data_IF_451651063467
#
_entry.id   IF_451651063467
#
_cell.length_a   1.000
_cell.length_b   1.000
_cell.length_c   1.000
_cell.angle_alpha   90.00
_cell.angle_beta   90.00
_cell.angle_gamma   90.00
#
_symmetry.space_group_name_H-M   'P 1'
#
loop_
_entity.id
_entity.type
_entity.pdbx_description
1 polymer ?
#
# COMPACT_ATOMS: atom_id res chain seq x y z
N UNK A 1 24.76 -18.63 -35.40
CA UNK A 1 23.77 -19.37 -33.96
C UNK A 1 24.22 -18.40 -32.77
N UNK A 2 24.48 -16.90 -32.64
CA UNK A 2 24.52 -16.56 -31.13
C UNK A 2 22.76 -17.29 -30.57
N UNK A 3 23.42 -17.88 -29.57
CA UNK A 3 21.98 -17.82 -28.40
C UNK A 3 21.66 -16.68 -27.76
N UNK A 4 20.23 -16.30 -28.04
CA UNK A 4 19.84 -15.73 -27.14
C UNK A 4 20.18 -15.69 -25.57
N UNK A 5 20.28 -14.73 -25.37
CA UNK A 5 20.96 -14.19 -24.02
C UNK A 5 19.33 -14.59 -23.28
N UNK A 6 18.52 -15.32 -22.88
CA UNK A 6 17.29 -15.54 -22.04
C UNK A 6 17.79 -14.89 -20.96
N UNK A 7 17.24 -13.74 -20.64
CA UNK A 7 17.58 -13.35 -19.09
C UNK A 7 16.25 -13.88 -18.18
N UNK A 8 16.50 -14.72 -17.45
CA UNK A 8 15.75 -15.38 -16.10
C UNK A 8 15.64 -14.60 -15.19
N UNK A 9 14.40 -13.60 -15.12
CA UNK A 9 13.80 -13.11 -14.40
C UNK A 9 14.03 -13.98 -12.81
N UNK A 10 14.78 -14.25 -12.15
CA UNK A 10 14.96 -14.70 -11.17
C UNK A 10 14.19 -13.84 -9.50
N UNK A 11 13.19 -14.46 -8.29
CA UNK A 11 12.93 -13.50 -7.71
C UNK A 11 13.98 -13.32 -7.13
N UNK A 12 13.94 -12.01 -6.18
CA UNK A 12 14.95 -11.52 -5.60
C UNK A 12 15.65 -12.70 -4.29
N UNK A 13 16.41 -12.60 -4.13
CA UNK A 13 16.80 -13.77 -3.02
C UNK A 13 16.43 -13.12 -1.38
N UNK A 14 16.01 -13.94 -0.60
CA UNK A 14 15.59 -14.14 0.44
C UNK A 14 16.95 -12.77 1.24
N UNK A 15 17.76 -13.35 1.47
CA UNK A 15 19.34 -12.58 1.68
C UNK A 15 19.27 -10.48 1.30
N UNK A 16 18.75 -10.59 0.17
CA UNK A 16 18.48 -9.86 -0.34
C UNK A 16 17.68 -8.53 -0.32
N UNK A 17 16.51 -8.68 0.52
CA UNK A 17 15.29 -8.42 0.73
C UNK A 17 15.74 -7.67 2.12
N UNK A 18 15.20 -6.72 2.02
CA UNK A 18 15.29 -5.26 3.03
C UNK A 18 13.84 -5.35 4.03
N UNK A 19 14.03 -6.17 5.14
CA UNK A 19 12.94 -7.13 5.72
C UNK A 19 12.08 -5.98 6.45
N UNK A 20 13.07 -4.98 6.88
CA UNK A 20 12.25 -3.73 7.70
C UNK A 20 11.44 -3.08 6.75
N UNK A 21 11.85 -2.75 5.44
CA UNK A 21 10.96 -2.10 4.42
C UNK A 21 9.68 -2.74 4.21
N UNK A 22 9.97 -4.02 4.23
CA UNK A 22 8.83 -4.91 3.77
C UNK A 22 7.82 -5.30 5.05
N UNK A 23 8.40 -4.74 5.88
CA UNK A 23 7.16 -4.91 7.36
C UNK A 23 6.71 -3.18 7.49
N UNK A 24 7.48 -2.30 7.37
CA UNK A 24 6.73 -0.74 7.15
C UNK A 24 5.51 -0.61 5.86
N UNK A 25 6.00 -1.23 4.61
CA UNK A 25 4.92 -1.38 3.53
C UNK A 25 4.17 -2.09 4.26
N UNK A 26 4.14 -3.56 4.65
CA UNK A 26 2.82 -4.31 4.57
C UNK A 26 1.98 -3.68 5.89
N UNK A 27 2.62 -2.97 6.93
CA UNK A 27 1.52 -1.54 7.82
C UNK A 27 0.98 -0.53 7.21
N UNK A 28 1.97 0.00 6.18
CA UNK A 28 1.59 1.32 4.97
C UNK A 28 -0.09 0.58 4.85
N UNK A 29 0.18 -0.93 4.01
CA UNK A 29 -1.16 -1.41 3.38
C UNK A 29 -1.82 -1.56 4.27
N UNK A 30 -1.91 -2.10 5.38
CA UNK A 30 -2.92 -2.65 6.40
C UNK A 30 -3.66 -1.43 6.69
N UNK A 31 -2.60 0.21 7.41
CA UNK A 31 -3.90 1.43 7.30
C UNK A 31 -4.70 1.83 5.99
N UNK A 32 -4.19 1.47 5.12
CA UNK A 32 -5.18 1.95 3.42
C UNK A 32 -6.22 0.85 3.72
N UNK A 33 -6.21 -0.36 4.27
CA UNK A 33 -7.16 -1.49 4.23
C UNK A 33 -8.03 -0.69 5.39
N UNK A 34 -7.33 -0.46 6.22
CA UNK A 34 -8.51 0.52 7.66
C UNK A 34 -9.50 1.44 7.13
N UNK A 35 -8.49 2.36 6.73
CA UNK A 35 -9.47 3.52 6.22
C UNK A 35 -10.25 3.17 4.58
N UNK A 36 -10.33 2.46 3.66
CA UNK A 36 -11.03 1.85 2.80
C UNK A 36 -11.74 1.07 3.78
N UNK A 37 -11.84 0.39 4.74
CA UNK A 37 -13.21 -0.26 5.24
C UNK A 37 -14.23 0.25 5.44
N UNK A 38 -14.39 1.79 5.84
CA UNK A 38 -15.49 2.92 5.52
C UNK A 38 -16.62 2.74 4.45
N UNK A 39 -15.98 2.18 2.94
CA UNK A 39 -16.53 1.86 1.94
C UNK A 39 -17.19 0.61 1.29
N UNK A 40 -16.61 -0.50 2.61
CA UNK A 40 -16.63 -1.80 2.62
C UNK A 40 -18.08 -2.73 3.33
N UNK A 41 -18.15 -1.72 4.64
CA UNK A 41 -19.10 -2.44 5.50
C UNK A 41 -20.18 -1.38 5.00
N UNK A 42 -20.11 -0.31 4.29
CA UNK A 42 -21.75 0.42 4.29
C UNK A 42 -21.54 1.37 2.82
N UNK A 43 -22.53 1.07 1.89
CA UNK A 43 -22.99 1.99 0.66
C UNK A 43 -22.43 3.43 1.08
N UNK A 44 -21.37 3.57 1.48
CA UNK A 44 -20.87 5.06 2.04
C UNK A 44 -20.86 6.46 0.66
N UNK A 45 -20.60 5.64 -0.61
CA UNK A 45 -20.29 6.65 -1.53
C UNK A 45 -21.71 6.74 -1.82
N UNK A 46 -22.68 6.43 -1.80
CA UNK A 46 -24.16 6.81 -1.94
C UNK A 46 -24.60 7.16 -0.80
N UNK A 47 -24.41 6.67 0.26
CA UNK A 47 -24.57 7.69 1.39
C UNK A 47 -24.01 9.38 1.25
N UNK A 48 -23.33 9.66 0.80
CA UNK A 48 -22.59 10.97 0.62
C UNK A 48 -22.85 11.67 -0.64
N UNK A 49 -23.18 10.77 -1.62
CA UNK A 49 -24.07 11.72 -2.53
C UNK A 49 -25.41 12.16 -2.11
N UNK A 50 -26.05 11.13 -1.50
CA UNK A 50 -27.54 11.67 -1.47
C UNK A 50 -27.77 12.58 -0.04
N UNK A 51 -26.40 12.61 0.84
CA UNK A 51 -26.55 13.85 1.88
C UNK A 51 -27.04 12.96 3.24
N UNK A 52 -27.41 11.47 2.81
CA UNK A 52 -28.22 10.31 3.98
C UNK A 52 -26.56 10.30 4.60
N UNK A 53 -26.53 10.78 6.04
CA UNK A 53 -25.54 9.94 7.13
C UNK A 53 -26.53 8.85 7.41
N UNK A 54 -25.56 7.36 7.62
CA UNK A 54 -26.48 6.30 8.35
C UNK A 54 -25.20 6.68 9.80
N UNK A 55 -26.29 7.07 10.62
CA UNK A 55 -26.84 7.18 12.20
C UNK A 55 -25.98 5.85 12.67
N UNK A 56 -24.39 5.67 12.53
CA UNK A 56 -23.86 4.51 13.04
C UNK A 56 -24.20 4.57 14.68
N UNK A 57 -23.91 3.93 15.27
CA UNK A 57 -23.87 3.50 16.95
C UNK A 57 -22.80 4.26 17.60
N UNK A 58 -22.27 4.90 18.56
CA UNK A 58 -21.77 5.55 19.30
C UNK A 58 -20.03 4.93 19.37
N UNK A 59 -20.03 3.54 18.98
CA UNK A 59 -18.68 2.56 18.44
C UNK A 59 -18.42 2.89 17.29
N UNK A 60 -19.43 3.12 16.03
CA UNK A 60 -18.69 2.83 14.50
C UNK A 60 -17.94 4.76 14.60
N UNK A 61 -18.72 5.34 15.34
CA UNK A 61 -18.27 6.85 15.32
C UNK A 61 -17.16 6.97 15.84
N UNK A 62 -16.96 6.43 17.20
CA UNK A 62 -14.99 6.64 17.82
C UNK A 62 -14.69 5.53 16.58
N UNK A 63 -14.58 4.67 16.43
CA UNK A 63 -13.77 3.78 14.89
C UNK A 63 -13.62 4.62 13.88
N UNK A 64 -14.44 5.30 13.36
CA UNK A 64 -14.75 6.34 12.28
C UNK A 64 -13.43 7.59 12.85
N UNK A 65 -13.34 8.04 13.62
CA UNK A 65 -12.77 9.28 14.05
C UNK A 65 -11.23 9.14 14.26
N UNK A 66 -11.26 7.76 14.81
CA UNK A 66 -10.09 7.39 14.88
C UNK A 66 -9.07 6.80 13.77
N UNK A 67 -10.11 6.24 12.93
CA UNK A 67 -9.16 6.26 11.54
C UNK A 67 -8.75 7.41 10.68
N UNK A 68 -10.13 8.19 10.64
CA UNK A 68 -9.54 9.79 10.12
C UNK A 68 -8.51 10.29 10.72
N UNK A 69 -8.39 10.57 12.08
CA UNK A 69 -7.07 11.02 12.35
C UNK A 69 -5.73 10.16 12.60
N UNK A 70 -6.12 8.78 12.78
CA UNK A 70 -4.41 8.18 12.71
C UNK A 70 -4.18 7.79 11.30
N UNK A 71 -5.00 7.53 10.49
CA UNK A 71 -5.28 6.89 9.24
C UNK A 71 -5.10 7.05 7.94
N UNK A 72 -5.99 7.83 7.71
CA UNK A 72 -6.59 8.87 6.50
C UNK A 72 -5.39 9.45 5.49
N UNK A 73 -5.18 10.17 6.01
CA UNK A 73 -3.55 10.82 5.03
C UNK A 73 -1.79 9.95 5.35
N UNK A 74 -1.91 9.68 6.41
CA UNK A 74 -1.06 9.12 7.23
C UNK A 74 -0.13 7.82 5.93
N UNK A 75 -1.32 6.81 5.78
CA UNK A 75 -0.94 5.46 5.28
C UNK A 75 -0.94 5.90 3.74
N UNK A 76 -1.52 6.91 3.31
CA UNK A 76 -1.40 6.92 1.97
C UNK A 76 0.19 7.68 1.57
N UNK A 77 0.53 8.33 2.34
CA UNK A 77 2.19 9.41 2.19
C UNK A 77 2.69 8.39 2.85
N UNK A 78 2.98 7.46 3.88
CA UNK A 78 3.46 6.27 4.03
C UNK A 78 3.99 5.29 2.75
N UNK A 79 2.82 4.94 2.06
CA UNK A 79 2.77 3.79 1.03
C UNK A 79 3.79 4.19 -0.18
N UNK A 80 2.82 5.83 -0.28
CA UNK A 80 3.75 6.65 -1.60
C UNK A 80 5.28 6.66 -1.77
N UNK A 81 5.81 7.25 -0.22
CA UNK A 81 7.21 6.98 -0.27
C UNK A 81 7.93 5.74 -0.14
N UNK A 82 7.04 4.77 0.54
CA UNK A 82 8.11 3.46 0.40
C UNK A 82 7.45 2.68 -0.85
N UNK A 83 6.83 3.00 -1.65
CA UNK A 83 6.83 2.61 -2.98
C UNK A 83 7.75 3.23 -3.84
N UNK A 84 7.94 4.52 -3.53
CA UNK A 84 8.96 5.10 -4.07
C UNK A 84 10.63 4.72 -4.09
N UNK A 85 10.90 4.39 -3.01
CA UNK A 85 12.18 3.52 -2.36
C UNK A 85 12.17 2.27 -3.07
N UNK A 86 10.63 1.66 -3.16
CA UNK A 86 11.14 0.17 -3.48
C UNK A 86 11.31 -0.01 -5.17
N UNK A 87 10.89 1.34 -5.94
CA UNK A 87 11.08 1.60 -7.08
C UNK A 87 12.35 1.92 -7.64
N UNK A 88 12.97 2.96 -6.24
CA UNK A 88 14.86 3.07 -6.52
C UNK A 88 15.48 1.58 -6.73
N UNK A 89 15.02 1.17 -5.45
CA UNK A 89 15.67 0.30 -4.96
C UNK A 89 15.77 -1.06 -6.55
N UNK A 90 14.05 -1.16 -7.23
CA UNK A 90 14.20 -1.61 -8.40
C UNK A 90 14.82 -1.80 -9.66
N UNK A 91 15.16 -0.53 -9.37
CA UNK A 91 16.06 0.40 -10.86
C UNK A 91 17.17 -0.48 -10.39
N UNK A 92 18.17 0.07 -9.45
CA UNK A 92 19.38 0.01 -9.13
C UNK A 92 19.90 -1.64 -9.19
N UNK A 93 18.99 -2.38 -8.77
CA UNK A 93 18.98 -4.11 -9.47
C UNK A 93 18.95 -4.04 -10.62
N UNK A 94 18.29 -3.35 -11.33
CA UNK A 94 18.30 -4.13 -12.93
C UNK A 94 19.76 -3.59 -13.33
N UNK A 95 20.35 -2.28 -13.07
CA UNK A 95 21.42 -1.69 -13.37
C UNK A 95 22.63 -2.76 -13.44
N UNK A 96 22.13 -3.37 -11.90
CA UNK A 96 23.36 -4.37 -11.65
C UNK A 96 23.46 -5.68 -12.35
N UNK A 97 22.03 -6.11 -12.78
CA UNK A 97 21.63 -7.48 -13.34
C UNK A 97 22.21 -7.53 -14.94
N UNK A 98 22.56 -6.23 -15.49
CA UNK A 98 22.56 -5.65 -16.66
C UNK A 98 21.36 -5.40 -17.55
N UNK A 99 20.03 -5.19 -17.43
CA UNK A 99 19.02 -5.06 -17.47
C UNK A 99 18.59 -3.38 -17.95
N UNK A 100 18.85 -3.25 -18.93
CA UNK A 100 18.95 -1.95 -19.47
C UNK A 100 17.11 -1.98 -20.23
#
# INVERSE_FOLDING_TARGET
MQQSKQHHFVPTAANERIVTLDIIRAFALFGILLVNMRFFSTPAIQAEMVGSSFSGNLLDNISTWFIFIFAEVKFVSMFSMLFGIGFLLFMERGEEKGIQ
#
